data_IF_413874584981
#
_entry.id   IF_413874584981
#
_cell.length_a   1.000
_cell.length_b   1.000
_cell.length_c   1.000
_cell.angle_alpha   90.00
_cell.angle_beta   90.00
_cell.angle_gamma   90.00
#
_symmetry.space_group_name_H-M   'P 1'
#
loop_
_entity.id
_entity.type
_entity.pdbx_description
1 polymer ?
#
# COMPACT_ATOMS: atom_id res chain seq x y z
N UNK A 1 -9.89 -52.78 -22.28
CA UNK A 1 -9.63 -52.77 -20.62
C UNK A 1 -7.76 -51.92 -20.62
N UNK A 2 -6.96 -51.96 -21.42
CA UNK A 2 -5.96 -51.48 -20.95
C UNK A 2 -5.12 -50.17 -20.88
N UNK A 3 -6.56 -49.23 -21.62
CA UNK A 3 -6.45 -47.53 -21.45
C UNK A 3 -6.34 -47.37 -19.91
N UNK A 4 -7.46 -47.64 -19.21
CA UNK A 4 -7.82 -47.71 -17.45
C UNK A 4 -6.69 -47.65 -16.74
N UNK A 5 -6.03 -49.26 -17.10
CA UNK A 5 -4.79 -49.77 -16.65
C UNK A 5 -3.91 -48.61 -16.36
N UNK A 6 -3.29 -48.25 -17.98
CA UNK A 6 -2.24 -47.52 -17.80
C UNK A 6 -2.45 -45.63 -17.18
N UNK A 7 -3.96 -45.23 -17.19
CA UNK A 7 -4.10 -44.38 -16.61
C UNK A 7 -4.26 -44.57 -15.05
N UNK A 8 -4.82 -45.64 -14.68
CA UNK A 8 -4.53 -46.11 -13.15
C UNK A 8 -3.11 -46.10 -12.92
N UNK A 9 -1.89 -46.90 -13.57
CA UNK A 9 -0.92 -47.12 -13.13
C UNK A 9 0.04 -45.70 -13.15
N UNK A 10 -0.09 -44.78 -13.92
CA UNK A 10 0.59 -43.12 -14.36
C UNK A 10 0.26 -42.36 -13.00
N UNK A 11 -1.39 -42.66 -12.38
CA UNK A 11 -1.90 -42.33 -11.32
C UNK A 11 -0.99 -42.69 -10.08
N UNK A 12 -0.58 -43.81 -10.28
CA UNK A 12 0.04 -44.80 -9.01
C UNK A 12 1.69 -44.72 -9.11
N UNK A 13 2.44 -44.05 -9.81
CA UNK A 13 3.10 -43.78 -10.15
C UNK A 13 3.89 -42.07 -9.73
N UNK A 14 3.14 -41.23 -10.21
CA UNK A 14 2.95 -40.31 -9.21
C UNK A 14 2.56 -40.00 -7.43
N UNK A 15 2.34 -41.23 -7.40
CA UNK A 15 1.93 -41.42 -5.86
C UNK A 15 3.12 -41.83 -5.28
N UNK A 16 4.74 -41.65 -5.79
CA UNK A 16 5.78 -41.81 -4.71
C UNK A 16 6.29 -40.86 -4.28
N UNK A 17 5.92 -39.53 -4.57
CA UNK A 17 6.48 -38.29 -4.11
C UNK A 17 5.72 -37.72 -2.55
N UNK A 18 5.70 -38.24 -1.78
CA UNK A 18 5.21 -38.45 -0.03
C UNK A 18 5.75 -37.37 0.27
N UNK A 19 4.90 -36.35 0.03
CA UNK A 19 4.23 -34.71 1.02
C UNK A 19 3.66 -34.35 0.65
N UNK A 20 2.04 -34.06 1.24
CA UNK A 20 1.14 -33.35 0.52
C UNK A 20 0.07 -34.11 -0.57
N UNK A 21 -0.50 -35.23 -0.44
CA UNK A 21 -1.95 -35.32 -0.61
C UNK A 21 -2.90 -34.93 -0.02
N UNK A 22 -2.94 -33.82 0.86
CA UNK A 22 -4.19 -33.45 1.74
C UNK A 22 -4.98 -32.86 0.54
N UNK A 23 -6.02 -33.05 0.40
CA UNK A 23 -7.22 -33.16 -0.26
C UNK A 23 -7.66 -32.89 0.95
N UNK A 24 -7.98 -31.09 0.84
CA UNK A 24 -8.44 -30.40 1.61
C UNK A 24 -10.31 -30.60 1.72
N UNK A 25 -10.85 -30.82 2.66
CA UNK A 25 -12.87 -31.53 2.34
C UNK A 25 -13.12 -30.74 1.63
N UNK A 26 -12.60 -29.73 0.71
CA UNK A 26 -13.88 -29.09 -0.12
C UNK A 26 -13.29 -29.25 -1.83
N UNK A 27 -12.20 -30.35 -1.72
CA UNK A 27 -11.95 -30.23 -3.36
C UNK A 27 -10.99 -29.64 -4.08
N UNK A 28 -10.30 -29.04 -3.37
CA UNK A 28 -9.41 -28.03 -3.81
C UNK A 28 -8.11 -29.03 -3.66
N UNK A 29 -6.80 -29.12 -4.90
CA UNK A 29 -6.14 -30.04 -5.00
C UNK A 29 -4.78 -28.80 -4.94
N UNK A 30 -3.96 -29.11 -3.83
CA UNK A 30 -2.83 -28.55 -4.32
C UNK A 30 -1.84 -28.70 -5.11
N UNK A 31 -0.79 -28.09 -5.93
CA UNK A 31 0.38 -28.55 -6.75
C UNK A 31 1.96 -28.45 -5.91
N UNK A 32 2.80 -29.58 -6.45
CA UNK A 32 4.03 -28.95 -6.29
C UNK A 32 4.90 -28.14 -7.87
N UNK A 33 5.31 -27.31 -7.11
CA UNK A 33 5.93 -26.48 -7.77
C UNK A 33 6.58 -27.05 -9.47
N UNK A 34 6.85 -28.29 -9.35
CA UNK A 34 7.23 -28.82 -10.62
C UNK A 34 5.88 -28.64 -11.37
N UNK A 35 4.59 -28.97 -11.11
CA UNK A 35 3.45 -29.30 -11.55
C UNK A 35 2.54 -28.00 -11.65
N UNK A 36 2.98 -26.67 -11.94
CA UNK A 36 2.35 -25.71 -11.83
C UNK A 36 2.51 -25.50 -13.22
N UNK A 37 1.97 -24.05 -13.52
CA UNK A 37 2.22 -23.73 -15.24
C UNK A 37 3.39 -22.76 -14.93
N UNK A 38 4.07 -22.73 -15.60
CA UNK A 38 5.34 -21.98 -16.12
C UNK A 38 5.24 -19.92 -15.19
N UNK A 39 4.14 -20.05 -15.49
CA UNK A 39 3.56 -18.58 -15.01
C UNK A 39 3.14 -18.34 -13.75
N UNK A 40 3.33 -19.36 -12.96
CA UNK A 40 3.11 -19.09 -11.33
C UNK A 40 4.39 -20.06 -10.97
N UNK A 41 5.76 -20.05 -11.94
CA UNK A 41 6.93 -20.84 -11.38
C UNK A 41 8.05 -19.93 -10.75
N UNK A 42 7.57 -18.68 -9.96
CA UNK A 42 8.46 -17.44 -9.16
C UNK A 42 9.46 -18.01 -8.89
N UNK A 43 9.39 -18.73 -7.37
CA UNK A 43 10.05 -19.19 -6.57
C UNK A 43 10.24 -20.35 -6.56
N UNK A 44 11.53 -20.79 -7.47
CA UNK A 44 11.91 -22.40 -6.48
C UNK A 44 12.19 -23.39 -5.39
N UNK A 45 12.32 -21.88 -4.70
CA UNK A 45 12.69 -22.23 -2.74
C UNK A 45 11.13 -23.05 -2.45
N UNK A 46 9.88 -22.24 -2.93
CA UNK A 46 8.65 -22.88 -2.29
C UNK A 46 8.08 -23.96 -3.17
N UNK A 47 8.36 -25.01 -2.42
CA UNK A 47 8.23 -26.02 -3.14
C UNK A 47 6.82 -26.83 -3.28
N UNK A 48 5.93 -26.37 -2.75
CA UNK A 48 5.02 -27.11 -2.77
C UNK A 48 3.64 -25.97 -1.85
N UNK A 49 2.60 -26.48 -1.81
CA UNK A 49 1.32 -25.65 -1.49
C UNK A 49 0.59 -24.34 -2.59
N UNK A 50 0.53 -24.78 -3.44
CA UNK A 50 0.58 -23.76 -4.99
C UNK A 50 -0.96 -24.28 -4.83
N UNK A 51 -1.85 -23.56 -5.65
CA UNK A 51 -3.28 -23.30 -5.99
C UNK A 51 -2.82 -23.43 -7.43
N UNK A 52 -3.68 -24.09 -8.39
CA UNK A 52 -3.63 -24.05 -9.70
C UNK A 52 -4.72 -24.67 -10.71
N UNK A 53 -5.12 -23.57 -11.70
CA UNK A 53 -6.20 -24.13 -12.50
C UNK A 53 -7.75 -24.17 -12.15
N UNK A 54 -8.24 -23.25 -10.86
CA UNK A 54 -9.56 -23.09 -9.84
C UNK A 54 -9.84 -22.30 -10.88
N UNK A 55 -11.74 -22.43 -10.78
CA UNK A 55 -12.52 -21.31 -11.03
C UNK A 55 -12.79 -20.47 -10.02
N UNK A 56 -13.49 -19.36 -10.56
CA UNK A 56 -13.46 -18.06 -9.67
C UNK A 56 -13.97 -18.55 -8.03
N UNK A 57 -15.16 -18.95 -8.02
CA UNK A 57 -15.91 -19.46 -6.68
C UNK A 57 -14.93 -20.81 -5.94
N UNK A 58 -13.61 -22.09 -6.53
CA UNK A 58 -13.44 -22.34 -5.67
C UNK A 58 -11.76 -21.51 -5.81
N UNK A 59 -11.49 -20.25 -6.19
CA UNK A 59 -10.46 -18.98 -5.86
C UNK A 59 -11.25 -18.60 -4.49
N UNK A 60 -12.51 -18.02 -4.58
CA UNK A 60 -13.07 -17.69 -3.13
C UNK A 60 -12.73 -18.50 -2.18
N UNK A 61 -13.03 -19.62 -2.15
CA UNK A 61 -13.04 -20.55 -1.66
C UNK A 61 -11.72 -20.96 -0.64
N UNK A 62 -11.04 -20.92 -1.51
CA UNK A 62 -9.37 -21.10 -1.07
C UNK A 62 -8.83 -19.78 0.03
N UNK A 63 -9.41 -19.29 0.47
CA UNK A 63 -9.20 -18.11 1.15
C UNK A 63 -9.26 -18.62 2.88
N UNK A 64 -9.75 -19.55 3.27
CA UNK A 64 -9.59 -20.41 4.27
C UNK A 64 -8.59 -21.94 4.35
N UNK A 65 -8.39 -22.24 2.97
CA UNK A 65 -7.33 -22.90 2.90
C UNK A 65 -5.86 -22.85 2.42
N UNK A 66 -4.91 -23.24 3.80
CA UNK A 66 -3.18 -23.00 3.83
C UNK A 66 -2.67 -23.65 2.70
N UNK A 67 -2.28 -22.04 1.67
CA UNK A 67 -1.45 -22.36 0.57
C UNK A 67 -0.37 -21.54 0.56
N UNK A 68 0.37 -21.15 -0.12
CA UNK A 68 1.93 -20.77 -0.35
C UNK A 68 1.33 -18.70 -0.30
N UNK A 69 0.33 -18.74 -0.75
CA UNK A 69 -0.42 -17.44 -1.07
C UNK A 69 -0.90 -16.69 0.22
N UNK A 70 -0.75 -17.79 1.39
CA UNK A 70 -2.13 -17.48 2.31
C UNK A 70 -1.65 -16.17 3.09
N UNK A 71 -0.35 -16.56 3.46
CA UNK A 71 1.02 -15.08 4.35
C UNK A 71 0.03 -13.44 3.35
N UNK A 72 0.14 -14.03 1.52
CA UNK A 72 0.30 -12.80 1.32
C UNK A 72 -1.63 -12.47 1.52
N UNK A 73 -2.26 -13.28 1.46
CA UNK A 73 -3.56 -12.68 1.17
C UNK A 73 -4.04 -12.12 2.73
N UNK A 74 -3.60 -13.22 3.50
CA UNK A 74 -3.92 -12.55 4.97
C UNK A 74 -3.41 -10.92 5.44
N UNK A 75 -2.18 -10.84 5.05
CA UNK A 75 -1.42 -9.47 5.50
C UNK A 75 -2.02 -8.39 5.19
N UNK A 76 -2.55 -8.59 3.70
CA UNK A 76 -2.74 -7.45 2.99
C UNK A 76 -4.49 -7.33 3.78
N UNK A 77 -5.30 -8.25 3.46
CA UNK A 77 -6.80 -8.56 4.46
C UNK A 77 -6.83 -7.32 5.55
N UNK A 78 -5.80 -7.99 6.58
CA UNK A 78 -5.45 -7.90 8.11
C UNK A 78 -5.33 -5.99 7.67
N UNK A 79 -4.32 -5.76 6.64
CA UNK A 79 -3.92 -4.31 6.52
C UNK A 79 -5.32 -3.64 5.87
N UNK A 80 -6.01 -3.94 5.29
CA UNK A 80 -7.17 -3.73 4.52
C UNK A 80 -8.05 -3.17 6.50
N UNK A 81 -8.61 -4.05 7.21
CA UNK A 81 -9.04 -3.61 8.53
C UNK A 81 -8.51 -2.58 9.00
N UNK A 82 -7.39 -2.96 9.27
CA UNK A 82 -6.51 -2.02 9.89
C UNK A 82 -6.22 -0.49 9.76
N UNK A 83 -6.19 -0.23 8.09
CA UNK A 83 -6.18 0.92 7.85
C UNK A 83 -7.99 1.48 7.61
N UNK A 84 -8.58 0.94 7.55
CA UNK A 84 -10.08 0.98 7.41
C UNK A 84 -10.83 1.42 8.92
N UNK A 85 -9.91 0.83 10.16
CA UNK A 85 -10.64 1.01 11.22
C UNK A 85 -9.82 2.32 11.74
N UNK A 86 -8.70 2.56 11.38
CA UNK A 86 -7.76 3.78 11.58
C UNK A 86 -8.73 5.14 10.72
N UNK A 87 -8.63 4.49 10.07
CA UNK A 87 -9.93 5.94 8.83
C UNK A 87 -10.80 6.16 9.39
N UNK A 88 -11.92 5.65 9.65
CA UNK A 88 -12.91 5.52 10.76
C UNK A 88 -12.42 6.51 12.28
N UNK A 89 -11.65 5.90 12.97
CA UNK A 89 -11.11 6.28 14.01
C UNK A 89 -10.45 8.11 13.92
N UNK A 90 -9.31 8.03 12.84
CA UNK A 90 -9.19 9.49 12.07
C UNK A 90 -10.68 10.79 12.04
N UNK A 91 -11.32 9.96 11.26
CA UNK A 91 -12.36 11.11 10.38
C UNK A 91 -13.48 11.45 12.07
N UNK A 92 -13.58 10.28 12.72
CA UNK A 92 -14.76 10.82 13.85
C UNK A 92 -13.67 11.14 15.53
N UNK A 93 -12.98 10.82 15.56
CA UNK A 93 -12.16 11.56 16.84
C UNK A 93 -10.77 11.62 16.68
N UNK A 94 -9.70 11.64 15.80
CA UNK A 94 -8.38 12.78 15.60
C UNK A 94 -9.17 13.90 15.14
N UNK A 95 -9.45 14.14 13.64
CA UNK A 95 -10.11 15.26 12.62
C UNK A 95 -10.59 16.21 14.07
N UNK A 96 -11.92 15.63 14.43
CA UNK A 96 -12.92 16.60 15.21
C UNK A 96 -11.74 17.27 16.40
N UNK A 97 -11.07 16.22 17.22
CA UNK A 97 -10.42 16.45 18.26
C UNK A 97 -9.34 17.76 18.07
N UNK A 98 -9.07 17.52 16.79
CA UNK A 98 -7.59 18.18 16.22
C UNK A 98 -8.25 20.03 15.59
N UNK A 99 -9.48 19.80 15.74
CA UNK A 99 -9.81 21.43 14.74
C UNK A 99 -10.10 21.12 13.62
N UNK A 100 -9.43 20.14 13.24
CA UNK A 100 -9.01 20.15 11.76
C UNK A 100 -9.96 20.91 10.47
N UNK A 101 -9.45 21.46 9.87
CA UNK A 101 -10.16 22.08 8.95
C UNK A 101 -10.92 21.19 7.50
N UNK A 102 -11.70 21.90 6.54
CA UNK A 102 -12.54 20.60 5.58
C UNK A 102 -11.31 19.72 4.75
N UNK A 103 -10.72 20.54 4.28
CA UNK A 103 -9.76 20.43 3.43
C UNK A 103 -8.56 18.91 4.41
N UNK A 104 -8.46 19.25 5.74
CA UNK A 104 -7.89 17.95 5.83
C UNK A 104 -8.53 16.84 6.10
N UNK A 105 -10.15 16.77 6.31
CA UNK A 105 -10.99 16.27 6.13
C UNK A 105 -11.63 15.32 4.67
N UNK A 106 -10.77 16.21 3.75
CA UNK A 106 -10.70 15.15 2.51
C UNK A 106 -9.85 14.79 1.74
N UNK A 107 -8.52 15.41 2.39
CA UNK A 107 -7.46 15.23 1.63
C UNK A 107 -6.94 13.25 2.43
N UNK A 108 -7.50 13.54 4.12
CA UNK A 108 -7.15 12.49 4.95
C UNK A 108 -8.02 11.10 3.89
N UNK A 109 -9.35 11.60 3.67
CA UNK A 109 -10.60 10.98 3.17
C UNK A 109 -10.14 10.31 2.06
N UNK A 110 -9.41 10.82 1.15
CA UNK A 110 -8.80 10.60 -0.53
C UNK A 110 -7.72 9.44 -0.10
N UNK A 111 -6.42 10.24 0.67
CA UNK A 111 -5.53 9.07 1.16
C UNK A 111 -5.64 7.97 1.58
N UNK A 112 -6.51 7.68 2.69
CA UNK A 112 -7.37 6.58 3.12
C UNK A 112 -8.03 5.74 2.53
N UNK A 113 -9.03 5.81 1.09
CA UNK A 113 -9.12 5.53 0.47
C UNK A 113 -8.52 4.84 -0.78
N UNK A 114 -7.28 5.34 -1.15
CA UNK A 114 -5.87 5.12 -1.86
C UNK A 114 -5.68 4.14 -1.47
N UNK A 115 -5.62 3.63 0.19
CA UNK A 115 -5.05 2.84 0.45
C UNK A 115 -5.50 1.55 0.71
N UNK A 116 -6.86 1.86 1.17
CA UNK A 116 -8.29 0.47 1.00
C UNK A 116 -8.09 0.14 -0.23
N UNK A 117 -8.57 0.87 -1.31
CA UNK A 117 -8.43 0.38 -2.79
C UNK A 117 -7.11 -0.41 -3.07
N UNK A 118 -5.91 -0.27 -2.99
CA UNK A 118 -4.53 -1.07 -2.93
C UNK A 118 -3.92 -2.05 -2.28
N UNK A 119 -5.11 -2.32 -1.02
CA UNK A 119 -5.19 -3.65 -0.37
C UNK A 119 -5.90 -4.93 -0.84
N UNK A 120 -6.93 -3.72 -1.34
CA UNK A 120 -7.90 -4.83 -1.81
C UNK A 120 -7.78 -5.15 -3.43
N UNK A 121 -7.10 -4.59 -4.13
CA UNK A 121 -6.35 -4.79 -5.19
C UNK A 121 -5.64 -5.97 -5.00
N UNK A 122 -4.97 -6.28 -4.11
CA UNK A 122 -3.47 -6.96 -3.91
C UNK A 122 -4.10 -8.64 -3.45
N UNK A 123 -5.38 -8.29 -2.43
CA UNK A 123 -6.20 -9.71 -1.66
C UNK A 123 -6.63 -9.79 -3.17
N UNK A 124 -7.25 -9.08 -4.05
CA UNK A 124 -7.72 -9.72 -5.36
C UNK A 124 -6.95 -10.98 -6.20
N UNK A 125 -5.84 -10.01 -6.24
CA UNK A 125 -4.79 -10.55 -6.99
C UNK A 125 -4.12 -11.95 -6.42
N UNK A 126 -3.74 -12.17 -5.15
CA UNK A 126 -3.42 -12.97 -4.48
C UNK A 126 -4.18 -14.26 -4.51
N UNK A 127 -5.93 -14.19 -4.53
CA UNK A 127 -6.95 -14.71 -4.38
C UNK A 127 -7.22 -15.25 -5.99
N UNK A 128 -6.74 -14.60 -6.99
CA UNK A 128 -7.66 -14.81 -8.03
C UNK A 128 -5.62 -15.38 -9.40
N UNK A 129 -4.33 -15.16 -8.56
CA UNK A 129 -3.49 -16.02 -9.54
C UNK A 129 -3.40 -16.88 -10.03
N UNK A 130 -3.89 -17.91 -8.83
CA UNK A 130 -4.25 -19.53 -9.27
C UNK A 130 -5.43 -19.76 -10.58
N UNK A 131 -6.29 -19.04 -10.72
CA UNK A 131 -7.78 -18.89 -11.58
C UNK A 131 -7.35 -19.81 -12.62
N UNK A 132 -7.95 -20.63 -13.22
CA UNK A 132 -7.55 -21.57 -14.60
C UNK A 132 -7.70 -20.52 -15.61
N UNK A 133 -8.05 -19.35 -15.66
CA UNK A 133 -8.02 -18.36 -16.74
C UNK A 133 -6.98 -17.62 -16.98
N UNK A 134 -5.36 -17.64 -17.46
CA UNK A 134 -4.65 -16.42 -17.52
C UNK A 134 -4.80 -15.55 -17.86
N UNK A 135 -6.16 -15.12 -18.48
CA UNK A 135 -6.28 -13.53 -18.94
C UNK A 135 -7.04 -12.82 -17.57
N UNK A 136 -7.70 -13.81 -16.72
CA UNK A 136 -8.26 -13.38 -15.98
C UNK A 136 -6.61 -12.81 -14.48
N UNK A 137 -6.25 -14.12 -14.31
CA UNK A 137 -4.78 -13.91 -13.55
C UNK A 137 -4.15 -12.81 -14.01
N UNK A 138 -3.78 -12.53 -15.06
CA UNK A 138 -3.29 -10.83 -15.71
C UNK A 138 -4.13 -9.82 -15.62
N UNK A 139 -5.27 -9.86 -15.31
CA UNK A 139 -6.52 -8.57 -15.47
C UNK A 139 -6.02 -7.89 -13.43
N UNK A 140 -6.15 -9.16 -12.93
CA UNK A 140 -5.65 -9.17 -11.70
C UNK A 140 -4.21 -8.60 -11.04
N UNK A 141 -3.47 -8.86 -11.92
CA UNK A 141 -1.85 -8.51 -11.88
C UNK A 141 -2.01 -7.72 -12.40
N UNK A 142 -2.78 -6.63 -13.27
CA UNK A 142 -2.43 -5.52 -13.65
C UNK A 142 -3.25 -4.57 -13.05
N UNK A 143 -4.81 -4.68 -12.28
CA UNK A 143 -5.37 -4.17 -11.18
C UNK A 143 -3.91 -4.02 -9.93
N UNK A 144 -3.37 -4.60 -9.42
CA UNK A 144 -2.64 -4.79 -8.14
C UNK A 144 -1.38 -3.68 -8.12
N UNK A 145 -1.03 -3.87 -9.71
CA UNK A 145 0.16 -3.05 -9.68
C UNK A 145 -0.71 -1.12 -10.04
N UNK A 146 -1.84 -1.52 -10.54
CA UNK A 146 -2.47 0.10 -10.68
C UNK A 146 -2.96 0.40 -9.36
N UNK A 147 -3.41 -0.75 -8.46
CA UNK A 147 -3.39 -0.19 -6.70
C UNK A 147 -2.29 0.36 -6.14
N UNK A 148 -0.82 -0.58 -6.47
CA UNK A 148 -0.03 0.07 -5.84
C UNK A 148 0.46 1.88 -6.21
N UNK A 149 -0.17 1.77 -7.59
CA UNK A 149 0.59 2.96 -8.34
C UNK A 149 -0.37 4.34 -7.91
N UNK A 150 -1.86 4.24 -7.49
CA UNK A 150 -3.07 4.89 -6.72
C UNK A 150 -2.66 5.25 -5.68
N UNK A 151 -1.81 4.34 -4.55
CA UNK A 151 -1.95 4.26 -3.29
C UNK A 151 -0.33 5.07 -3.02
N UNK A 152 0.43 5.07 -3.74
CA UNK A 152 1.74 6.09 -4.05
C UNK A 152 1.21 7.58 -3.94
N UNK A 153 0.56 7.98 -5.42
CA UNK A 153 -0.09 8.94 -5.80
C UNK A 153 -1.00 9.73 -4.68
N UNK A 154 -1.87 8.98 -4.11
CA UNK A 154 -2.73 9.26 -2.73
C UNK A 154 -1.51 10.01 -1.92
N UNK A 155 -0.71 9.22 -1.51
CA UNK A 155 -0.07 9.13 -0.55
C UNK A 155 1.30 10.93 -0.54
N UNK A 156 1.70 10.41 -2.00
CA UNK A 156 2.22 11.74 -1.92
C UNK A 156 1.40 13.14 -2.79
N UNK A 157 0.25 13.05 -3.00
CA UNK A 157 -0.18 14.41 -3.02
C UNK A 157 -0.99 14.53 -1.62
N UNK A 158 -1.27 13.62 -0.53
CA UNK A 158 -1.47 14.24 0.84
C UNK A 158 -0.30 14.58 1.71
N UNK A 159 0.80 14.04 1.13
CA UNK A 159 2.47 14.24 1.35
C UNK A 159 2.75 15.90 0.96
N UNK A 160 2.60 16.40 0.00
CA UNK A 160 2.49 17.68 -0.73
C UNK A 160 1.82 18.98 0.37
N UNK A 161 0.75 18.24 0.15
CA UNK A 161 -0.25 18.99 0.96
C UNK A 161 0.34 19.78 2.25
N UNK A 162 0.25 18.52 3.08
CA UNK A 162 1.12 19.15 4.38
C UNK A 162 2.45 19.55 4.32
N UNK A 163 3.15 19.27 3.50
CA UNK A 163 4.23 19.85 3.05
C UNK A 163 4.52 21.49 3.31
N UNK A 164 3.63 21.86 2.14
CA UNK A 164 3.43 23.29 1.80
C UNK A 164 1.92 23.58 2.64
N UNK A 165 1.44 23.21 4.13
CA UNK A 165 0.56 23.46 4.56
C UNK A 165 0.44 25.33 4.95
N UNK A 166 1.82 25.65 5.41
CA UNK A 166 2.24 27.04 6.04
C UNK A 166 3.21 27.79 4.92
N UNK A 167 2.54 27.28 3.75
CA UNK A 167 3.37 28.64 2.49
C UNK A 167 1.72 28.47 1.57
N UNK A 168 1.40 28.71 1.94
CA UNK A 168 0.26 29.66 1.10
C UNK A 168 1.42 30.19 0.22
N UNK A 169 1.34 29.63 -1.06
CA UNK A 169 1.83 29.98 -2.20
C UNK A 169 0.46 31.11 -2.46
N UNK A 170 1.15 32.79 -2.87
CA UNK A 170 -0.10 33.48 -3.43
C UNK A 170 0.30 32.79 -4.84
N UNK A 171 -1.07 32.31 -5.45
CA UNK A 171 -1.02 32.52 -6.75
C UNK A 171 0.12 33.50 -7.45
N UNK A 172 0.82 32.59 -8.67
CA UNK A 172 1.50 33.55 -9.44
C UNK A 172 0.36 34.18 -10.41
N UNK A 173 0.51 35.63 -9.96
CA UNK A 173 -0.26 36.50 -10.30
C UNK A 173 0.35 36.22 -11.87
N UNK A 174 -0.01 36.23 -12.63
CA UNK A 174 0.80 35.93 -14.42
C UNK A 174 1.30 37.22 -14.76
N UNK A 175 2.80 36.76 -14.18
CA UNK A 175 4.14 38.11 -14.42
C UNK A 175 4.24 37.05 -16.00
N UNK A 176 4.51 37.59 -16.89
CA UNK A 176 4.50 36.89 -18.37
C UNK A 176 6.11 36.99 -18.59
N UNK A 177 6.79 35.63 -18.19
CA UNK A 177 8.14 35.55 -18.84
C UNK A 177 9.09 34.29 -18.02
N UNK A 178 8.53 33.52 -16.97
CA UNK A 178 9.25 32.67 -16.68
C UNK A 178 9.05 31.10 -17.42
N UNK A 179 10.40 30.44 -17.60
CA UNK A 179 10.48 29.17 -18.46
C UNK A 179 10.13 28.00 -16.94
N UNK A 180 9.71 26.89 -17.87
CA UNK A 180 9.70 25.71 -16.87
C UNK A 180 10.85 25.05 -16.49
N UNK A 181 11.84 25.49 -16.35
CA UNK A 181 13.09 24.86 -16.03
C UNK A 181 14.15 24.90 -15.14
N UNK A 182 13.82 25.30 -14.12
CA UNK A 182 14.58 25.23 -12.88
C UNK A 182 13.93 25.62 -11.50
N UNK A 183 13.53 24.43 -10.59
CA UNK A 183 13.23 24.07 -9.48
C UNK A 183 14.35 24.91 -8.92
N UNK A 184 14.76 26.20 -8.45
CA UNK A 184 16.11 26.43 -7.51
C UNK A 184 16.05 25.42 -5.90
N UNK A 185 17.05 24.90 -6.10
CA UNK A 185 17.70 24.05 -4.47
C UNK A 185 17.15 25.12 -3.74
N UNK A 186 17.69 26.28 -3.88
CA UNK A 186 16.90 27.33 -2.52
C UNK A 186 15.87 27.27 -1.87
N UNK A 187 14.78 26.60 -2.45
CA UNK A 187 13.56 26.17 -2.10
C UNK A 187 13.77 25.08 -0.94
N UNK A 188 14.08 24.23 -0.65
CA UNK A 188 14.77 23.57 0.13
C UNK A 188 15.09 23.37 1.54
N UNK A 189 16.39 24.50 1.28
CA UNK A 189 16.79 25.22 2.26
C UNK A 189 15.88 25.77 3.01
N UNK A 190 14.94 27.08 2.58
CA UNK A 190 14.19 27.54 3.01
C UNK A 190 12.63 26.63 3.65
N UNK A 191 12.20 25.63 3.12
CA UNK A 191 11.42 24.13 3.73
C UNK A 191 11.85 24.17 4.75
N UNK A 192 13.30 23.52 5.21
CA UNK A 192 13.56 22.76 6.36
C UNK A 192 14.12 23.91 7.82
N UNK A 193 13.68 24.89 7.39
CA UNK A 193 13.58 25.94 8.86
C UNK A 193 12.20 26.39 8.50
N UNK A 194 11.10 26.10 7.99
CA UNK A 194 9.84 26.52 8.18
C UNK A 194 9.25 25.63 8.60
N UNK A 195 9.13 24.96 8.24
CA UNK A 195 8.56 22.97 9.16
C UNK A 195 8.85 22.48 10.44
N UNK A 196 10.22 23.51 10.97
CA UNK A 196 10.06 23.63 12.05
C UNK A 196 9.23 24.65 13.14
N UNK A 197 8.56 25.31 12.51
CA UNK A 197 7.77 26.64 13.23
C UNK A 197 6.20 26.41 13.34
N UNK A 198 5.89 25.08 12.31
CA UNK A 198 4.47 24.92 12.81
C UNK A 198 4.21 23.90 14.08
N UNK A 199 3.80 24.03 14.65
CA UNK A 199 3.34 22.92 15.75
C UNK A 199 1.87 22.82 15.13
N UNK A 200 1.88 20.95 15.20
CA UNK A 200 0.66 20.15 14.37
C UNK A 200 -0.56 20.39 15.11
N UNK A 201 -0.70 21.53 16.18
CA UNK A 201 -1.96 21.53 16.95
C UNK A 201 -2.56 23.11 16.50
N UNK A 202 -2.56 23.65 16.10
CA UNK A 202 -3.27 24.75 15.87
C UNK A 202 -3.36 25.83 13.72
N UNK A 203 -4.36 25.16 13.29
CA UNK A 203 -4.49 26.18 12.01
C UNK A 203 -4.67 27.57 12.77
N UNK A 204 -4.57 28.43 13.58
CA UNK A 204 -4.54 29.42 13.78
C UNK A 204 -3.77 30.33 14.00
N UNK A 205 -2.53 29.25 14.30
CA UNK A 205 -0.95 30.07 14.85
C UNK A 205 -0.13 30.18 13.16
N UNK A 206 -1.03 29.89 12.07
CA UNK A 206 0.16 30.32 10.67
C UNK A 206 0.02 32.28 10.54
N UNK A 207 0.27 33.23 11.53
CA UNK A 207 0.12 34.24 11.13
C UNK A 207 1.81 34.85 10.92
N UNK A 208 1.87 35.09 9.76
CA UNK A 208 3.37 35.98 9.58
C UNK A 208 4.28 35.54 9.85
N UNK A 209 5.38 35.83 8.99
CA UNK A 209 6.88 36.05 8.61
C UNK A 209 7.05 36.82 9.69
N UNK A 210 8.42 36.54 10.33
CA UNK A 210 8.73 37.83 11.94
C UNK A 210 9.10 38.77 10.72
N UNK A 211 8.26 40.04 10.79
CA UNK A 211 8.65 41.29 10.64
C UNK A 211 10.38 41.59 11.06
N UNK A 212 11.29 41.77 9.82
CA UNK A 212 12.77 42.22 9.94
C UNK A 212 12.53 43.65 11.12
N UNK A 213 12.51 43.14 11.87
CA UNK A 213 13.11 44.27 12.85
C UNK A 213 14.59 44.21 13.09
N UNK A 214 15.52 45.04 13.24
CA UNK A 214 17.14 45.07 13.10
C UNK A 214 16.97 44.60 14.89
N UNK A 215 17.70 43.74 15.00
CA UNK A 215 18.47 42.97 16.43
C UNK A 215 19.36 44.62 17.29
N UNK A 216 18.66 44.45 18.33
CA UNK A 216 19.51 44.88 19.34
C UNK A 216 20.22 43.62 20.03
N UNK A 217 21.28 43.33 20.31
CA UNK A 217 22.20 42.36 21.15
C UNK A 217 21.88 42.27 22.66
N UNK A 218 21.81 40.81 22.97
CA UNK A 218 22.04 41.17 24.25
C UNK A 218 21.81 39.36 24.71
N UNK A 219 23.19 39.93 25.14
CA UNK A 219 23.39 38.36 26.15
C UNK A 219 22.53 37.42 26.68
N UNK A 220 22.74 36.12 27.16
CA UNK A 220 21.75 35.58 28.24
C UNK A 220 21.66 33.90 27.78
N UNK A 221 22.32 32.74 28.60
CA UNK A 221 22.65 31.39 28.76
C UNK A 221 21.09 31.51 28.93
N UNK A 222 20.80 29.83 28.61
CA UNK A 222 20.83 28.23 29.14
C UNK A 222 20.58 27.51 28.33
N UNK A 223 21.46 26.20 28.18
CA UNK A 223 21.47 25.19 27.33
C UNK A 223 20.51 24.08 28.07
N UNK A 224 20.14 23.25 26.95
CA UNK A 224 20.01 21.80 27.62
C UNK A 224 20.48 21.09 25.96
N UNK A 225 21.61 20.64 25.96
CA UNK A 225 22.46 19.70 25.15
C UNK A 225 21.71 18.48 25.75
N UNK A 226 20.68 17.38 24.95
CA UNK A 226 21.17 15.69 24.92
C UNK A 226 20.29 15.70 23.46
N UNK A 227 21.08 14.60 22.24
CA UNK A 227 22.01 13.86 22.84
C UNK A 227 21.69 12.15 22.29
N UNK A 228 22.34 11.79 21.61
CA UNK A 228 21.73 9.90 21.13
C UNK A 228 20.18 9.93 20.20
N UNK A 229 20.08 9.30 19.36
CA UNK A 229 21.01 8.25 18.27
C UNK A 229 21.08 8.55 17.51
#
# INVERSE_FOLDING_TARGET
>A
MHQKLLKSAHYIELGSYQYWPVLVPRGIRLYTYEQIPVSLKDNPYITDGYRAYLPSRLCIKSLFILSNETVNIWSHLLGFFLFFTLGIYDMTSVLPSASASREDFVICSICLFCFQVCMLCSVGYHLFSCHRSEKTCRRWMALDYAGISIGILGCYVSGVFYAFYCNNFPAPLSEPGQSWGSIPTRYFESYSQKTRACPLHKPSTCTGAPSHTPQPSLSGKIGYSAGFL
#
